data_IF_732514384032
#
_entry.id   IF_732514384032
#
_cell.length_a   1.000
_cell.length_b   1.000
_cell.length_c   1.000
_cell.angle_alpha   90.00
_cell.angle_beta   90.00
_cell.angle_gamma   90.00
#
_symmetry.space_group_name_H-M   'P 1'
#
loop_
_entity.id
_entity.type
_entity.pdbx_description
1 polymer ?
#
# COMPACT_ATOMS: atom_id res chain seq x y z
N UNK A 1 23.54 -11.80 15.60
CA UNK A 1 22.89 -12.16 14.33
C UNK A 1 23.30 -11.16 13.14
N UNK A 2 22.94 -11.49 12.01
CA UNK A 2 23.23 -10.42 10.78
C UNK A 2 21.60 -9.45 10.81
N UNK A 3 21.89 -8.09 11.24
CA UNK A 3 20.62 -7.02 11.44
C UNK A 3 20.29 -6.60 10.13
N UNK A 4 20.87 -6.54 9.18
CA UNK A 4 20.81 -5.58 7.51
C UNK A 4 20.40 -6.48 6.54
N UNK A 5 20.37 -7.79 6.33
CA UNK A 5 19.77 -8.80 5.50
C UNK A 5 18.13 -8.07 4.69
N UNK A 6 17.44 -7.26 5.38
CA UNK A 6 16.40 -7.14 4.63
C UNK A 6 16.96 -5.78 3.43
N UNK A 7 18.00 -5.43 3.85
CA UNK A 7 18.13 -4.69 2.88
C UNK A 7 18.62 -4.93 0.89
N UNK A 8 19.21 -6.35 1.19
CA UNK A 8 19.41 -7.13 -0.23
C UNK A 8 17.97 -7.45 -0.76
N UNK A 9 17.41 -7.57 0.42
CA UNK A 9 15.55 -7.86 0.03
C UNK A 9 15.55 -6.78 -1.02
N UNK A 10 15.42 -5.72 -0.09
CA UNK A 10 14.92 -4.02 -0.80
C UNK A 10 15.24 -4.22 -1.97
N UNK A 11 16.99 -3.93 -2.15
CA UNK A 11 17.29 -3.73 -3.37
C UNK A 11 16.94 -4.83 -4.71
N UNK A 12 16.94 -6.06 -3.99
CA UNK A 12 16.32 -7.20 -4.66
C UNK A 12 15.05 -6.66 -5.70
N UNK A 13 14.34 -6.78 -4.32
CA UNK A 13 12.36 -6.26 -5.61
C UNK A 13 12.72 -4.97 -6.01
N UNK A 14 13.64 -3.67 -5.46
CA UNK A 14 13.43 -2.58 -6.23
C UNK A 14 14.11 -2.61 -7.89
N UNK A 15 15.10 -3.24 -8.04
CA UNK A 15 15.65 -3.81 -9.19
C UNK A 15 15.57 -4.69 -10.21
N UNK A 16 14.58 -5.78 -9.65
CA UNK A 16 13.84 -6.36 -10.47
C UNK A 16 12.49 -5.81 -10.83
N UNK A 17 11.57 -4.90 -9.84
CA UNK A 17 10.45 -4.17 -10.28
C UNK A 17 10.92 -3.44 -11.63
N UNK A 18 11.94 -2.11 -11.22
CA UNK A 18 12.36 -1.45 -12.27
C UNK A 18 12.97 -2.29 -13.73
N UNK A 19 13.35 -3.32 -13.65
CA UNK A 19 13.37 -4.21 -14.99
C UNK A 19 12.59 -4.78 -15.60
N UNK A 20 11.43 -5.21 -15.07
CA UNK A 20 10.55 -5.92 -15.94
C UNK A 20 9.32 -5.03 -15.84
N UNK A 21 8.50 -3.94 -15.05
CA UNK A 21 7.20 -3.45 -14.94
C UNK A 21 7.44 -2.05 -15.74
N UNK A 22 5.75 -2.18 -16.07
CA UNK A 22 5.79 -0.86 -17.33
C UNK A 22 5.76 0.56 -16.11
N UNK A 23 6.92 1.44 -16.63
CA UNK A 23 6.73 2.70 -16.46
C UNK A 23 5.87 3.69 -16.24
N UNK A 24 4.95 3.40 -17.47
CA UNK A 24 3.87 4.03 -16.81
C UNK A 24 2.64 3.93 -15.40
N UNK A 25 2.81 2.72 -15.13
CA UNK A 25 1.49 2.15 -14.44
C UNK A 25 2.12 3.11 -13.26
N UNK A 26 1.41 3.77 -12.17
CA UNK A 26 1.18 4.67 -11.19
C UNK A 26 1.10 3.37 -10.00
N UNK A 27 0.11 2.64 -9.53
CA UNK A 27 0.17 1.61 -9.19
C UNK A 27 1.68 0.77 -8.67
N UNK A 28 2.55 0.61 -9.57
CA UNK A 28 3.63 -0.21 -9.34
C UNK A 28 4.56 0.79 -8.40
N UNK A 29 4.48 1.87 -8.92
CA UNK A 29 5.13 3.08 -8.30
C UNK A 29 4.90 3.19 -6.96
N UNK A 30 3.47 3.29 -6.63
CA UNK A 30 2.59 3.74 -5.09
C UNK A 30 3.59 2.12 -4.16
N UNK A 31 3.32 1.07 -4.68
CA UNK A 31 3.59 0.24 -4.21
C UNK A 31 5.29 0.31 -3.77
N UNK A 32 6.03 0.66 -4.57
CA UNK A 32 7.33 0.30 -4.69
C UNK A 32 7.87 1.84 -3.58
N UNK A 33 7.12 2.80 -3.91
CA UNK A 33 7.84 3.79 -2.68
C UNK A 33 7.61 3.64 -1.50
N UNK A 34 6.22 3.42 -1.28
CA UNK A 34 5.73 2.63 0.03
C UNK A 34 7.30 1.91 1.27
N UNK A 35 7.29 1.02 -0.27
CA UNK A 35 8.18 -0.13 0.19
C UNK A 35 9.51 0.32 0.97
N UNK A 36 9.93 1.02 -0.16
CA UNK A 36 11.28 1.75 0.46
C UNK A 36 11.12 2.70 1.27
N UNK A 37 9.96 3.42 1.65
CA UNK A 37 9.86 4.54 2.43
C UNK A 37 9.52 3.39 4.02
N UNK A 38 8.98 2.12 4.06
CA UNK A 38 8.89 1.53 5.21
C UNK A 38 10.62 0.90 5.38
N UNK A 39 11.16 0.33 4.37
CA UNK A 39 12.13 0.05 4.22
C UNK A 39 13.16 1.09 4.81
N UNK A 40 13.53 2.05 4.47
CA UNK A 40 14.62 3.37 5.05
C UNK A 40 13.85 3.38 6.91
N UNK A 41 12.63 3.26 7.06
CA UNK A 41 12.56 3.55 8.34
C UNK A 41 13.19 2.34 9.33
N UNK A 42 13.08 0.76 8.62
CA UNK A 42 13.66 -0.20 9.23
C UNK A 42 15.46 0.07 9.08
N UNK A 43 15.51 0.33 8.20
CA UNK A 43 17.04 1.02 7.45
C UNK A 43 17.44 1.59 8.74
N UNK A 44 16.70 2.82 9.23
CA UNK A 44 17.23 3.47 9.92
C UNK A 44 17.33 3.39 11.30
N UNK A 45 16.33 2.43 11.73
CA UNK A 45 16.37 1.31 13.45
C UNK A 45 17.58 0.86 13.61
N UNK A 46 18.30 0.05 12.42
CA UNK A 46 19.06 -1.07 12.72
C UNK A 46 20.48 -0.34 12.78
N UNK A 47 20.44 0.83 11.67
CA UNK A 47 21.53 1.55 11.61
C UNK A 47 21.79 2.32 13.37
N UNK A 48 20.73 2.77 14.12
CA UNK A 48 20.51 2.92 15.12
C UNK A 48 21.52 1.88 16.00
N UNK A 49 21.00 0.95 16.13
CA UNK A 49 21.25 -0.48 16.86
C UNK A 49 22.85 -0.65 17.02
N UNK A 50 23.09 -0.51 15.09
CA UNK A 50 24.40 -1.41 15.10
C UNK A 50 25.60 -0.42 15.18
N UNK A 51 25.58 1.12 14.37
CA UNK A 51 26.48 1.84 14.51
C UNK A 51 26.37 2.58 15.75
N UNK A 52 25.43 3.43 16.44
CA UNK A 52 25.23 4.71 17.35
C UNK A 52 25.59 3.60 18.57
N UNK A 53 25.50 2.38 18.68
CA UNK A 53 25.12 1.25 19.71
C UNK A 53 23.73 1.01 20.58
N UNK A 54 23.09 1.66 19.87
CA UNK A 54 21.67 2.37 21.00
C UNK A 54 20.78 1.24 20.63
N UNK A 55 21.06 -0.03 22.02
CA UNK A 55 19.54 -1.13 21.78
C UNK A 55 18.76 -0.59 21.17
N UNK A 56 17.96 -0.08 21.91
CA UNK A 56 16.73 0.45 21.49
C UNK A 56 16.04 0.89 20.31
N UNK A 57 17.21 1.28 19.29
CA UNK A 57 17.34 1.86 18.27
C UNK A 57 16.11 3.27 17.72
N UNK A 58 15.13 3.37 17.34
CA UNK A 58 14.28 4.13 16.57
C UNK A 58 13.29 4.02 17.93
N UNK A 59 12.41 5.15 18.47
CA UNK A 59 11.61 5.29 19.34
C UNK A 59 10.17 4.44 18.68
N UNK A 60 9.07 4.02 19.25
CA UNK A 60 7.82 3.64 18.94
C UNK A 60 7.24 5.02 18.21
N UNK A 61 7.47 6.13 19.07
CA UNK A 61 6.48 6.75 18.45
C UNK A 61 6.95 7.69 17.09
N UNK A 62 8.24 7.53 17.10
CA UNK A 62 8.92 8.29 15.56
C UNK A 62 8.65 6.98 14.36
N UNK A 63 8.77 5.98 14.80
CA UNK A 63 8.31 4.83 14.09
C UNK A 63 6.99 5.05 13.28
N UNK A 64 5.70 5.23 14.37
CA UNK A 64 4.69 5.51 14.40
C UNK A 64 4.52 6.41 12.91
N UNK A 65 4.80 7.36 13.77
CA UNK A 65 4.85 8.88 13.03
C UNK A 65 5.03 9.10 11.32
N UNK A 66 6.40 8.43 11.11
CA UNK A 66 6.54 8.35 10.14
C UNK A 66 6.17 7.00 9.26
N UNK A 67 5.75 5.93 9.64
CA UNK A 67 4.67 5.10 9.00
C UNK A 67 3.71 5.60 8.57
N UNK A 68 3.15 6.67 9.40
CA UNK A 68 1.70 7.21 8.90
C UNK A 68 1.78 8.26 8.17
N UNK A 69 2.57 8.93 8.07
CA UNK A 69 3.15 9.85 7.33
C UNK A 69 3.13 8.96 5.86
N UNK A 70 3.87 8.23 5.91
CA UNK A 70 3.94 7.73 4.78
C UNK A 70 2.34 6.90 3.93
N UNK A 71 1.79 6.29 4.96
CA UNK A 71 0.70 5.98 4.70
C UNK A 71 -0.28 6.85 4.30
N UNK A 72 -0.37 8.09 4.79
CA UNK A 72 -1.42 9.15 4.74
C UNK A 72 -1.18 9.52 3.09
N UNK A 73 -0.05 9.95 2.82
CA UNK A 73 0.66 10.25 1.77
C UNK A 73 0.31 9.61 0.27
N UNK A 74 0.13 8.20 0.90
CA UNK A 74 -0.09 7.05 0.07
C UNK A 74 -1.77 6.78 -0.13
N UNK A 75 -2.52 6.91 0.74
CA UNK A 75 -3.79 6.55 1.31
C UNK A 75 -4.89 7.97 0.37
N UNK A 76 -3.63 9.07 0.53
CA UNK A 76 -4.44 10.65 0.01
C UNK A 76 -4.13 10.30 -1.85
N UNK A 77 -2.76 10.06 -2.16
CA UNK A 77 -3.06 9.95 -3.73
C UNK A 77 -3.49 8.40 -4.12
N UNK A 78 -4.03 7.78 -3.50
CA UNK A 78 -4.74 6.79 -4.16
C UNK A 78 -6.01 6.75 -4.03
N UNK A 79 -6.71 7.63 -3.06
CA UNK A 79 -8.18 8.21 -3.17
C UNK A 79 -8.37 8.78 -4.35
N UNK A 80 -7.46 9.62 -4.70
CA UNK A 80 -7.83 10.35 -6.38
C UNK A 80 -6.85 9.59 -7.58
N UNK A 81 -6.48 8.22 -7.42
CA UNK A 81 -6.58 7.61 -8.51
C UNK A 81 -7.07 6.28 -8.78
N UNK A 82 -7.51 5.96 -7.73
CA UNK A 82 -8.40 4.98 -8.31
C UNK A 82 -9.22 4.48 -9.16
N UNK A 83 -10.06 5.44 -9.71
CA UNK A 83 -10.89 6.05 -10.42
C UNK A 83 -10.54 5.88 -12.34
N UNK A 84 -9.05 6.94 -12.48
CA UNK A 84 -8.66 7.38 -13.37
C UNK A 84 -7.41 6.71 -14.03
N UNK A 85 -7.52 6.71 -15.27
CA UNK A 85 -6.39 5.96 -15.94
C UNK A 85 -4.70 6.90 -16.25
N UNK A 86 -5.24 8.45 -16.17
CA UNK A 86 -4.31 9.21 -16.56
C UNK A 86 -3.78 10.27 -14.93
N UNK A 87 -3.09 10.38 -15.27
CA UNK A 87 -1.83 11.19 -14.07
C UNK A 87 -2.59 12.39 -14.08
N UNK A 88 -3.21 13.42 -15.20
CA UNK A 88 -2.82 14.69 -15.36
C UNK A 88 -4.74 14.73 -14.77
N UNK A 89 -5.51 13.49 -14.69
CA UNK A 89 -7.10 13.66 -14.17
C UNK A 89 -7.32 13.26 -12.71
N UNK A 90 -6.13 12.88 -12.08
CA UNK A 90 -5.64 12.95 -10.63
C UNK A 90 -5.67 14.41 -9.98
N UNK A 91 -4.78 15.45 -10.77
CA UNK A 91 -4.49 16.46 -10.35
C UNK A 91 -5.91 17.95 -10.64
N UNK A 92 -6.63 17.05 -11.67
CA UNK A 92 -7.82 17.57 -11.96
C UNK A 92 -8.94 17.30 -10.93
N UNK A 93 -9.09 16.19 -10.35
CA UNK A 93 -10.17 15.71 -9.39
C UNK A 93 -9.54 16.24 -7.95
N UNK A 94 -8.23 16.07 -7.47
CA UNK A 94 -7.83 16.84 -6.61
C UNK A 94 -8.23 18.60 -6.44
N UNK A 95 -7.96 19.16 -7.52
CA UNK A 95 -8.49 20.53 -7.92
C UNK A 95 -10.21 20.70 -7.49
N UNK A 96 -10.98 19.71 -8.36
CA UNK A 96 -11.73 19.83 -8.24
C UNK A 96 -12.85 19.68 -6.62
N UNK A 97 -11.80 18.47 -5.93
CA UNK A 97 -12.26 18.37 -4.53
C UNK A 97 -12.01 19.59 -3.64
N UNK A 98 -10.95 20.08 -4.05
CA UNK A 98 -10.36 21.60 -3.11
C UNK A 98 -11.56 22.61 -3.36
N UNK A 99 -11.76 22.85 -4.42
CA UNK A 99 -13.12 23.98 -5.03
C UNK A 99 -14.33 23.21 -4.53
N UNK A 100 -14.75 22.17 -4.52
CA UNK A 100 -16.24 21.71 -3.82
C UNK A 100 -16.34 22.44 -2.29
N UNK A 101 -15.12 22.76 -1.64
CA UNK A 101 -14.77 22.98 -0.25
C UNK A 101 -14.92 21.68 0.71
N UNK A 102 -13.87 20.93 -0.14
CA UNK A 102 -13.61 19.22 0.61
C UNK A 102 -14.78 18.29 0.51
N UNK A 103 -15.65 18.09 -0.20
CA UNK A 103 -16.90 17.62 -0.16
C UNK A 103 -16.63 16.40 -0.35
N UNK A 104 -17.21 15.22 0.95
CA UNK A 104 -16.97 13.69 0.85
C UNK A 104 -17.46 12.80 -0.27
N UNK A 105 -18.35 13.36 -1.28
CA UNK A 105 -18.83 12.98 -2.22
C UNK A 105 -18.38 13.11 -3.62
N UNK A 106 -17.34 13.90 -3.96
CA UNK A 106 -16.36 13.46 -4.89
C UNK A 106 -15.30 12.56 -5.03
N UNK A 107 -15.54 12.39 -6.82
CA UNK A 107 -15.04 10.79 -6.75
C UNK A 107 -13.31 11.03 -6.38
N UNK A 108 -12.91 9.51 -5.90
CA UNK A 108 -13.12 8.41 -6.28
C UNK A 108 -14.45 8.31 -5.06
N UNK A 109 -15.61 7.61 -5.71
CA UNK A 109 -17.10 6.91 -4.85
C UNK A 109 -16.15 5.49 -4.33
N UNK A 110 -15.41 5.24 -3.07
CA UNK A 110 -14.31 4.10 -3.17
C UNK A 110 -16.17 3.55 -1.78
N UNK A 111 -16.35 2.53 -2.49
CA UNK A 111 -17.69 1.42 -2.32
C UNK A 111 -16.75 0.46 -1.04
N UNK A 112 -16.84 0.35 -0.01
CA UNK A 112 -16.48 -1.24 0.87
C UNK A 112 -17.23 -2.37 0.49
N UNK A 113 -16.84 -3.55 -0.40
CA UNK A 113 -17.09 -4.52 -0.77
C UNK A 113 -17.49 -4.94 0.04
N UNK A 114 -18.32 -5.68 0.98
CA UNK A 114 -18.58 -6.68 2.36
C UNK A 114 -18.07 -7.99 1.76
N UNK A 115 -17.52 -8.98 1.93
CA UNK A 115 -16.48 -9.81 1.79
C UNK A 115 -17.46 -11.15 1.57
N UNK A 116 -18.56 -11.94 1.09
CA UNK A 116 -19.64 -12.67 0.79
C UNK A 116 -20.58 -12.34 0.18
N UNK A 117 -20.94 -10.80 0.38
CA UNK A 117 -22.03 -10.22 0.15
C UNK A 117 -22.10 -9.36 -0.58
N UNK A 118 -22.07 -9.96 -2.45
CA UNK A 118 -21.81 -9.36 -3.44
C UNK A 118 -22.97 -8.07 -3.40
N UNK A 119 -23.80 -8.05 -2.85
CA UNK A 119 -24.50 -7.14 -3.53
C UNK A 119 -24.55 -5.89 -2.22
N UNK A 120 -24.11 -6.35 -0.92
CA UNK A 120 -23.76 -5.42 -0.14
C UNK A 120 -22.43 -4.63 -0.01
N UNK A 121 -22.57 -3.07 -0.31
CA UNK A 121 -21.69 -2.52 -0.43
C UNK A 121 -21.85 -0.99 0.61
N UNK A 122 -20.72 -0.44 0.88
CA UNK A 122 -21.19 0.54 1.84
C UNK A 122 -20.14 1.75 1.36
N UNK A 123 -20.46 2.92 0.75
CA UNK A 123 -20.30 3.73 0.60
C UNK A 123 -19.33 4.35 1.52
N UNK A 124 -17.68 5.14 1.29
CA UNK A 124 -16.70 5.62 2.22
C UNK A 124 -16.59 6.91 1.93
N UNK A 125 -16.47 7.17 1.07
CA UNK A 125 -16.40 8.52 0.63
C UNK A 125 -14.84 8.63 0.53
N UNK A 126 -14.17 10.08 0.60
CA UNK A 126 -13.15 9.85 0.28
C UNK A 126 -12.46 9.80 1.50
N UNK A 127 -12.73 10.70 2.27
CA UNK A 127 -12.53 10.32 4.15
C UNK A 127 -12.55 9.31 4.71
N UNK A 128 -13.27 8.25 4.42
CA UNK A 128 -13.65 6.79 4.94
C UNK A 128 -12.80 6.02 3.70
N UNK A 129 -12.29 6.71 3.10
CA UNK A 129 -11.35 5.45 2.00
C UNK A 129 -9.62 5.89 2.47
N UNK A 130 -9.24 7.32 2.78
CA UNK A 130 -7.83 8.06 3.35
C UNK A 130 -7.75 6.82 4.69
N UNK A 131 -8.94 7.17 5.69
CA UNK A 131 -8.66 6.69 6.97
C UNK A 131 -7.94 5.01 6.87
N UNK A 132 -9.28 4.61 5.91
CA UNK A 132 -9.13 2.82 6.18
C UNK A 132 -7.97 2.20 5.35
N UNK A 133 -7.75 3.03 4.35
CA UNK A 133 -6.34 2.65 3.61
C UNK A 133 -5.34 3.24 4.46
N UNK A 134 -4.81 4.26 5.00
CA UNK A 134 -3.54 4.91 6.20
C UNK A 134 -3.92 3.40 7.43
N UNK A 135 -4.99 2.97 7.93
CA UNK A 135 -5.32 1.70 8.80
C UNK A 135 -4.72 0.55 8.22
N UNK A 136 -5.40 -0.08 6.98
CA UNK A 136 -4.45 -1.41 6.69
C UNK A 136 -2.92 -1.07 6.07
N UNK A 137 -2.57 -0.09 5.75
CA UNK A 137 -0.59 0.32 5.76
C UNK A 137 -0.04 0.11 6.86
N UNK A 138 -0.61 0.73 7.35
CA UNK A 138 -0.01 1.02 8.93
C UNK A 138 -0.20 -0.47 9.76
N UNK A 139 -1.52 -0.42 9.90
CA UNK A 139 -2.17 -1.82 10.63
C UNK A 139 -1.21 -3.25 9.98
N UNK A 140 -1.18 -3.22 8.97
CA UNK A 140 -0.46 -4.67 8.37
C UNK A 140 1.16 -4.85 8.72
N UNK A 141 1.69 -3.13 8.54
CA UNK A 141 2.90 -3.37 8.94
C UNK A 141 3.24 -3.51 10.29
N UNK A 142 2.46 -2.97 11.05
CA UNK A 142 2.78 -3.06 12.83
C UNK A 142 2.44 -4.61 13.03
N UNK A 143 1.21 -5.08 12.41
CA UNK A 143 1.07 -6.45 12.85
C UNK A 143 2.25 -7.96 12.10
N UNK A 144 2.82 -7.45 11.15
CA UNK A 144 3.78 -8.23 10.30
C UNK A 144 5.04 -8.20 11.81
N UNK A 145 5.66 -6.75 11.85
CA UNK A 145 6.48 -6.75 12.95
C UNK A 145 6.61 -7.14 14.25
N UNK A 146 4.94 -7.26 14.67
CA UNK A 146 4.79 -8.22 15.64
C UNK A 146 5.09 -9.53 15.69
N UNK A 147 4.41 -10.29 14.42
CA UNK A 147 3.82 -11.42 14.40
C UNK A 147 5.81 -12.12 14.23
N UNK A 148 6.52 -11.50 13.73
CA UNK A 148 8.18 -11.63 13.20
C UNK A 148 8.86 -11.63 14.82
N UNK A 149 8.40 -11.94 15.97
CA UNK A 149 8.82 -12.22 17.71
C UNK A 149 9.45 -13.41 17.77
N UNK A 150 9.63 -14.15 16.79
CA UNK A 150 10.63 -15.76 16.46
C UNK A 150 11.08 -15.45 15.20
N UNK A 151 12.28 -15.77 14.75
CA UNK A 151 12.59 -16.16 13.50
C UNK A 151 12.25 -16.99 12.21
N UNK A 152 11.47 -16.06 11.27
CA UNK A 152 11.04 -16.90 10.57
C UNK A 152 9.73 -17.09 10.71
N UNK A 153 8.98 -16.28 11.47
CA UNK A 153 7.56 -16.96 12.13
C UNK A 153 6.47 -16.14 10.89
N UNK A 154 7.17 -14.66 10.72
CA UNK A 154 6.24 -14.15 9.91
C UNK A 154 6.04 -14.54 8.29
N UNK A 155 7.10 -15.34 8.20
CA UNK A 155 7.47 -15.56 6.38
C UNK A 155 6.50 -16.32 5.96
N UNK A 156 6.07 -16.95 6.21
CA UNK A 156 4.74 -17.83 5.90
C UNK A 156 2.93 -17.44 5.77
N UNK A 157 2.87 -16.18 6.66
CA UNK A 157 1.62 -15.62 6.77
C UNK A 157 2.22 -14.38 5.58
N UNK A 158 3.22 -13.83 5.49
CA UNK A 158 3.29 -12.88 4.39
C UNK A 158 3.27 -13.66 2.76
N UNK A 159 3.87 -14.86 2.93
CA UNK A 159 3.91 -15.76 1.46
C UNK A 159 2.46 -16.08 1.43
N UNK A 160 1.79 -16.34 2.18
CA UNK A 160 0.38 -16.30 2.10
C UNK A 160 -0.71 -15.36 1.66
N UNK A 161 -0.70 -14.37 2.48
CA UNK A 161 -1.16 -12.90 1.80
C UNK A 161 -0.50 -12.58 1.20
N UNK A 162 0.82 -12.51 0.45
CA UNK A 162 1.11 -11.41 -0.51
C UNK A 162 0.59 -12.23 -1.91
N UNK A 163 0.32 -13.72 -2.21
CA UNK A 163 -0.20 -14.73 -2.63
C UNK A 163 -1.18 -14.55 -3.10
N UNK A 164 -2.18 -14.63 -1.97
CA UNK A 164 -3.50 -14.45 -2.28
C UNK A 164 -3.79 -12.77 -2.80
N UNK A 165 -3.28 -11.42 -2.35
CA UNK A 165 -3.39 -10.20 -3.16
C UNK A 165 -2.86 -10.11 -4.67
N UNK A 166 -1.57 -11.03 -4.78
CA UNK A 166 -1.34 -11.07 -6.12
C UNK A 166 -2.48 -11.48 -7.03
N UNK A 167 -3.15 -12.73 -6.39
CA UNK A 167 -4.26 -13.54 -7.08
C UNK A 167 -5.36 -12.32 -7.31
N UNK A 168 -6.10 -11.55 -6.51
CA UNK A 168 -7.20 -10.62 -6.36
C UNK A 168 -6.07 -9.27 -7.30
N UNK A 169 -5.30 -9.04 -7.26
CA UNK A 169 -4.14 -8.22 -8.17
C UNK A 169 -4.95 -8.40 -9.89
N UNK A 170 -4.27 -9.92 -9.91
CA UNK A 170 -4.95 -10.32 -11.48
C UNK A 170 -6.39 -10.34 -11.59
N UNK A 171 -6.75 -10.64 -10.87
CA UNK A 171 -8.54 -10.80 -11.09
C UNK A 171 -9.23 -9.53 -11.54
N UNK A 172 -9.00 -8.40 -10.84
CA UNK A 172 -9.12 -7.06 -10.69
C UNK A 172 -8.76 -6.35 -11.87
N UNK A 173 -7.29 -6.83 -12.56
CA UNK A 173 -6.54 -5.93 -13.33
C UNK A 173 -7.25 -6.14 -15.08
N UNK A 174 -7.72 -7.90 -14.74
CA UNK A 174 -8.61 -8.79 -16.12
C UNK A 174 -9.94 -8.19 -16.08
N UNK A 175 -10.33 -7.97 -16.80
CA UNK A 175 -11.52 -7.04 -17.74
C UNK A 175 -12.67 -8.61 -17.72
N UNK A 176 -12.53 -9.31 -18.26
CA UNK A 176 -13.23 -10.80 -18.18
C UNK A 176 -13.47 -11.16 -16.65
N UNK A 177 -12.33 -11.61 -15.80
CA UNK A 177 -12.30 -12.11 -14.79
C UNK A 177 -13.17 -10.91 -13.75
N UNK A 178 -12.86 -9.79 -13.66
CA UNK A 178 -13.37 -8.72 -12.43
C UNK A 178 -14.83 -8.80 -12.85
N UNK A 179 -15.21 -8.96 -14.26
CA UNK A 179 -16.93 -8.94 -14.80
C UNK A 179 -17.43 -10.09 -13.98
N UNK A 180 -16.68 -11.11 -14.50
CA UNK A 180 -17.38 -12.86 -13.81
C UNK A 180 -17.59 -12.82 -12.82
N UNK A 181 -16.51 -12.33 -11.57
CA UNK A 181 -16.75 -12.63 -10.26
C UNK A 181 -17.40 -11.30 -9.69
N UNK A 182 -17.55 -10.09 -10.35
CA UNK A 182 -18.76 -8.78 -9.89
C UNK A 182 -17.71 -8.46 -9.13
N UNK A 183 -16.26 -8.06 -9.43
CA UNK A 183 -15.66 -6.81 -8.85
C UNK A 183 -15.19 -5.49 -9.59
N UNK A 184 -14.92 -4.76 -9.12
CA UNK A 184 -14.32 -3.16 -9.61
C UNK A 184 -12.80 -3.66 -10.55
N UNK A 185 -13.43 -3.16 -12.01
CA UNK A 185 -12.05 -3.63 -13.03
C UNK A 185 -11.21 -2.29 -12.73
N UNK A 186 -9.80 -2.62 -12.27
CA UNK A 186 -8.86 -1.82 -12.13
C UNK A 186 -7.71 -1.91 -13.49
N UNK A 187 -7.86 -0.96 -14.28
CA UNK A 187 -6.62 -1.27 -15.27
C UNK A 187 -5.43 -1.48 -15.12
N UNK A 188 -4.45 -2.05 -15.25
CA UNK A 188 -3.01 -2.22 -14.85
C UNK A 188 -3.14 -2.81 -13.35
N UNK A 189 -3.92 -2.79 -12.46
CA UNK A 189 -3.77 -3.57 -11.23
C UNK A 189 -2.66 -4.98 -10.75
N UNK A 190 -3.47 -6.00 -12.48
CA UNK A 190 -2.76 -6.95 -12.70
C UNK A 190 -1.06 -7.26 -12.67
N UNK A 191 -0.56 -6.04 -13.03
CA UNK A 191 1.10 -5.83 -12.65
C UNK A 191 1.97 -5.59 -11.44
N UNK A 192 0.49 -5.73 -10.32
CA UNK A 192 1.48 -5.86 -8.54
C UNK A 192 1.56 -7.32 -8.69
N UNK A 193 1.24 -8.15 -9.24
CA UNK A 193 1.54 -10.02 -9.40
C UNK A 193 3.07 -9.97 -9.29
#
# INVERSE_FOLDING_TARGET
TPTMGGVLILIGITVSTLLWFDWSNRFVWIVLLVTLGFGAIGWVDDWRKVVDKNPEGMSSRDKFFWQSLIGLVAAFYLAFSVSETSNLRVLELFVRWVQSGFSNDLPPTADLIVPFFKTISYPLGVYGFIVLTWFVIVGASNAVNLTDGLDGLAIMPVVMVGSALGVFAYVIGNAYFSKYLLFPHIPGAGELL
#
